data_IF_529419454332
#
_entry.id   IF_529419454332
#
_cell.length_a   1.000
_cell.length_b   1.000
_cell.length_c   1.000
_cell.angle_alpha   90.00
_cell.angle_beta   90.00
_cell.angle_gamma   90.00
#
_symmetry.space_group_name_H-M   'P 1'
#
loop_
_entity.id
_entity.type
_entity.pdbx_description
1 polymer ?
#
# COMPACT_ATOMS: atom_id res chain seq x y z
N UNK A 1 12.59 -9.08 -2.86
CA UNK A 1 11.67 -7.88 -2.43
C UNK A 1 10.94 -7.36 -1.19
N UNK A 2 9.85 -8.15 -1.43
CA UNK A 2 8.48 -8.41 -0.54
C UNK A 2 8.94 -9.57 0.02
N UNK A 3 9.37 -9.68 1.02
CA UNK A 3 9.82 -11.33 1.94
C UNK A 3 8.31 -12.07 1.91
N UNK A 4 8.06 -13.40 2.06
CA UNK A 4 7.03 -13.96 2.48
C UNK A 4 6.16 -13.61 3.34
N UNK A 5 7.07 -13.54 4.87
CA UNK A 5 5.74 -13.06 5.91
C UNK A 5 5.36 -11.64 6.12
N UNK A 6 6.22 -10.56 4.88
CA UNK A 6 5.43 -9.55 4.98
C UNK A 6 4.30 -10.00 3.93
N UNK A 7 3.89 -10.34 3.09
CA UNK A 7 2.97 -10.54 1.95
C UNK A 7 2.30 -11.39 2.99
N UNK A 8 2.14 -12.12 3.55
CA UNK A 8 1.05 -12.49 4.57
C UNK A 8 0.83 -11.92 5.26
N UNK A 9 1.24 -10.48 6.10
CA UNK A 9 0.99 -9.95 7.07
C UNK A 9 0.05 -8.79 6.11
N UNK A 10 0.56 -8.38 4.87
CA UNK A 10 -0.52 -7.86 4.07
C UNK A 10 -1.30 -8.66 3.41
N UNK A 11 -2.10 -9.91 2.95
CA UNK A 11 -2.71 -10.66 2.78
C UNK A 11 -3.96 -10.96 4.46
N UNK A 12 -3.05 -10.92 5.63
CA UNK A 12 -4.11 -11.04 6.16
C UNK A 12 -4.84 -9.80 7.23
N UNK A 13 -4.00 -9.07 7.08
CA UNK A 13 -4.49 -7.35 6.97
C UNK A 13 -5.96 -7.07 5.85
N UNK A 14 -5.94 -7.46 4.75
CA UNK A 14 -6.58 -6.89 3.86
C UNK A 14 -7.81 -8.05 4.38
N UNK A 15 -7.53 -9.51 4.53
CA UNK A 15 -8.70 -10.14 4.68
C UNK A 15 -9.52 -9.62 5.97
N UNK A 16 -9.12 -9.41 7.27
CA UNK A 16 -9.34 -8.60 8.15
C UNK A 16 -10.31 -7.89 7.91
N UNK A 17 -10.15 -6.61 7.26
CA UNK A 17 -10.97 -5.40 6.92
C UNK A 17 -12.06 -5.63 5.43
N UNK A 18 -12.03 -6.69 4.89
CA UNK A 18 -12.71 -6.86 3.87
C UNK A 18 -14.11 -7.14 4.57
N UNK A 19 -15.05 -6.64 3.99
CA UNK A 19 -15.07 -6.05 2.24
C UNK A 19 -14.31 -4.38 1.84
N UNK A 20 -13.93 -3.65 2.91
CA UNK A 20 -13.24 -2.18 3.14
C UNK A 20 -12.17 -2.45 2.50
N UNK A 21 -11.08 -1.41 1.92
CA UNK A 21 -9.94 -1.48 1.94
C UNK A 21 -9.62 -1.44 3.49
N UNK A 22 -7.98 -2.30 3.19
CA UNK A 22 -6.98 -2.14 3.90
C UNK A 22 -5.99 -1.38 3.37
N UNK A 23 -5.25 -0.31 4.36
CA UNK A 23 -4.07 0.09 4.23
C UNK A 23 -3.14 0.26 5.52
N UNK A 24 -1.62 0.74 4.86
CA UNK A 24 -0.89 0.80 5.94
C UNK A 24 0.80 1.16 5.09
N UNK A 25 1.63 1.10 5.79
CA UNK A 25 3.28 1.24 5.47
C UNK A 25 3.96 -0.15 5.32
N UNK A 26 4.64 -0.16 3.89
CA UNK A 26 5.51 -0.92 3.98
C UNK A 26 6.82 -0.61 4.32
N UNK A 27 7.79 -0.55 5.04
CA UNK A 27 8.86 -0.08 5.68
C UNK A 27 10.15 -0.85 4.60
N UNK A 28 11.00 -0.26 3.80
CA UNK A 28 11.90 -0.66 3.01
C UNK A 28 13.36 -0.52 2.85
N UNK A 29 14.43 -0.87 2.69
CA UNK A 29 15.51 -0.71 3.38
C UNK A 29 16.59 -0.85 1.76
N UNK A 30 16.94 -0.15 0.99
CA UNK A 30 17.84 -0.10 -0.07
C UNK A 30 16.76 -1.61 -0.88
N UNK A 31 16.26 -0.64 -0.93
CA UNK A 31 14.77 -1.56 -1.88
C UNK A 31 14.00 -2.79 -1.31
N UNK A 32 14.63 -3.28 -0.31
CA UNK A 32 14.00 -4.77 0.06
C UNK A 32 13.03 -4.25 1.77
N UNK A 33 11.93 -4.44 1.53
CA UNK A 33 10.85 -4.45 2.78
C UNK A 33 11.36 -5.32 3.97
N UNK A 34 11.21 -4.79 5.04
CA UNK A 34 11.69 -4.91 6.21
C UNK A 34 10.46 -5.17 7.19
N UNK A 35 9.77 -4.51 7.01
CA UNK A 35 8.62 -4.63 8.17
C UNK A 35 6.92 -3.83 7.44
N UNK A 36 5.49 -4.52 8.00
CA UNK A 36 4.94 -3.83 7.56
C UNK A 36 4.12 -3.21 9.07
N UNK A 37 3.68 -1.89 8.83
CA UNK A 37 2.81 -1.37 9.54
C UNK A 37 1.25 -0.75 8.92
N UNK A 38 0.31 -2.12 9.95
CA UNK A 38 -0.83 -1.68 9.44
C UNK A 38 -1.10 -0.63 9.85
N UNK A 39 -2.13 0.44 9.13
CA UNK A 39 -2.60 1.19 9.18
C UNK A 39 -4.53 1.71 9.67
N UNK A 40 -5.29 2.48 9.53
CA UNK A 40 -6.39 2.50 9.79
C UNK A 40 -6.98 3.37 8.69
N UNK A 41 -7.96 2.81 7.91
CA UNK A 41 -8.69 3.15 6.65
C UNK A 41 -9.57 4.01 7.56
N UNK A 42 -9.44 5.67 7.41
CA UNK A 42 -10.49 6.13 8.20
C UNK A 42 -11.66 6.63 7.09
N UNK A 43 -12.03 6.31 6.10
CA UNK A 43 -13.29 6.23 5.10
C UNK A 43 -13.52 4.96 5.65
N UNK A 44 -13.13 4.03 5.85
CA UNK A 44 -13.93 2.64 6.15
C UNK A 44 -14.56 2.15 4.14
N UNK A 45 -14.25 2.11 3.50
CA UNK A 45 -14.88 2.15 2.05
C UNK A 45 -14.33 0.55 1.55
N UNK A 46 -15.00 -0.01 0.50
CA UNK A 46 -14.57 -1.01 0.11
C UNK A 46 -14.00 -0.59 -1.73
N UNK A 47 -13.74 1.04 -2.01
CA UNK A 47 -13.75 1.27 -2.93
C UNK A 47 -12.35 2.66 -2.96
N UNK A 48 -12.27 2.96 -1.76
CA UNK A 48 -10.86 4.08 -1.49
C UNK A 48 -10.80 4.00 -0.10
N UNK A 49 -9.25 4.44 0.13
CA UNK A 49 -8.81 4.76 1.70
C UNK A 49 -8.13 5.49 2.11
N UNK A 50 -8.36 6.31 3.44
CA UNK A 50 -7.86 7.25 3.41
C UNK A 50 -6.45 6.64 4.68
N UNK A 51 -5.76 6.89 4.70
CA UNK A 51 -4.03 6.20 5.82
C UNK A 51 -3.97 7.15 6.96
N UNK A 52 -4.48 6.57 7.98
CA UNK A 52 -4.11 6.99 9.04
C UNK A 52 -3.60 6.01 10.13
N UNK A 53 -2.29 6.55 10.31
CA UNK A 53 -1.36 6.15 10.68
C UNK A 53 -0.66 7.03 12.21
N UNK A 54 0.77 6.83 12.98
CA UNK A 54 0.99 7.20 13.71
C UNK A 54 1.61 8.13 13.42
N UNK A 55 1.84 9.48 13.88
CA UNK A 55 2.56 11.12 13.29
C UNK A 55 4.52 10.11 13.22
N UNK A 56 4.99 9.51 14.26
CA UNK A 56 6.48 9.07 14.66
C UNK A 56 6.54 8.07 13.11
N UNK A 57 5.96 7.40 12.67
CA UNK A 57 6.22 6.81 11.52
C UNK A 57 6.54 7.21 10.32
N UNK A 58 5.97 8.37 10.07
CA UNK A 58 6.68 9.21 8.79
C UNK A 58 8.25 9.67 8.93
N UNK A 59 8.85 9.69 10.49
CA UNK A 59 10.32 9.97 10.24
C UNK A 59 11.24 8.90 10.62
N UNK A 60 10.58 7.41 9.81
CA UNK A 60 11.12 6.54 9.51
C UNK A 60 12.03 6.66 8.17
N UNK A 61 11.35 8.04 7.49
CA UNK A 61 11.79 8.31 5.94
C UNK A 61 13.32 8.93 6.31
N UNK A 62 13.21 9.86 7.66
CA UNK A 62 14.63 10.50 8.02
C UNK A 62 15.65 9.60 8.66
N UNK A 63 15.52 8.26 9.16
CA UNK A 63 16.39 7.28 9.13
C UNK A 63 16.74 6.79 8.26
N UNK A 64 16.56 6.89 7.18
CA UNK A 64 17.31 6.21 5.85
C UNK A 64 16.34 5.22 5.05
N UNK A 65 14.98 5.11 5.86
CA UNK A 65 13.96 4.22 5.25
C UNK A 65 13.27 4.37 4.26
N UNK A 66 12.67 3.91 3.45
CA UNK A 66 11.61 4.21 2.28
C UNK A 66 10.27 3.80 3.00
N UNK A 67 9.42 4.49 2.51
CA UNK A 67 8.00 3.76 3.18
C UNK A 67 7.23 3.64 1.90
N UNK A 68 6.85 2.33 1.22
CA UNK A 68 5.88 2.42 0.43
C UNK A 68 3.96 2.57 0.53
N UNK A 69 3.27 2.86 0.37
CA UNK A 69 2.23 2.57 0.76
C UNK A 69 1.47 1.80 0.05
N UNK A 70 0.89 0.54 1.31
CA UNK A 70 0.07 -0.12 0.46
C UNK A 70 -2.02 0.10 1.21
N UNK A 71 -2.16 -0.65 -0.43
CA UNK A 71 -3.63 -0.79 0.49
C UNK A 71 -4.34 -1.88 -0.21
N UNK A 72 -5.48 -2.67 -0.12
CA UNK A 72 -5.80 -3.59 -0.59
C UNK A 72 -6.93 -3.84 -1.95
N UNK A 73 -6.90 -3.98 -2.70
CA UNK A 73 -8.67 -3.84 -3.34
C UNK A 73 -9.55 -5.25 -3.21
N UNK A 74 -10.53 -5.32 -2.79
CA UNK A 74 -11.43 -6.35 -2.35
C UNK A 74 -11.34 -7.22 -3.58
N UNK A 75 -12.25 -6.88 -4.48
CA UNK A 75 -12.55 -7.92 -5.99
C UNK A 75 -11.81 -6.95 -7.10
N UNK A 76 -11.31 -6.25 -7.03
CA UNK A 76 -10.78 -5.03 -8.18
C UNK A 76 -9.36 -5.67 -9.14
N UNK A 77 -8.53 -5.11 -10.15
CA UNK A 77 -7.46 -5.38 -10.36
C UNK A 77 -6.41 -4.79 -9.70
N UNK A 78 -5.57 -5.50 -9.09
CA UNK A 78 -4.69 -4.84 -7.92
C UNK A 78 -3.35 -3.71 -9.16
N UNK A 79 -4.22 -2.65 -9.09
CA UNK A 79 -3.69 -1.57 -9.93
C UNK A 79 -4.16 -0.23 -9.63
N UNK A 80 -3.52 1.01 -9.44
CA UNK A 80 -4.49 2.00 -9.13
C UNK A 80 -5.50 2.56 -9.93
N UNK A 81 -6.53 2.46 -8.92
CA UNK A 81 -8.29 2.96 -9.69
C UNK A 81 -7.73 4.52 -10.04
N UNK A 82 -9.11 4.92 -10.47
CA UNK A 82 -9.30 6.17 -11.01
C UNK A 82 -9.12 6.94 -9.85
N UNK A 83 -10.01 7.00 -8.73
CA UNK A 83 -10.18 7.53 -7.11
C UNK A 83 -8.88 7.09 -6.58
N UNK A 84 -7.35 6.48 -6.42
CA UNK A 84 -6.86 6.17 -6.04
C UNK A 84 -5.84 7.67 -6.67
N UNK A 85 -5.76 7.38 -8.09
CA UNK A 85 -5.03 8.59 -9.05
C UNK A 85 -5.36 10.03 -8.44
N UNK A 86 -6.70 10.06 -8.17
CA UNK A 86 -7.35 11.16 -7.91
C UNK A 86 -7.28 11.77 -6.13
N UNK A 87 -7.15 11.20 -5.67
CA UNK A 87 -6.68 11.19 -4.33
C UNK A 87 -5.60 11.14 -3.57
N UNK A 88 -5.00 11.00 -4.21
CA UNK A 88 -3.42 10.11 -3.83
C UNK A 88 -2.30 11.43 -2.72
N UNK A 89 -2.61 12.65 -3.53
CA UNK A 89 -2.16 13.26 -2.79
C UNK A 89 -0.34 13.48 -2.46
N UNK A 90 -0.31 13.31 -1.16
CA UNK A 90 0.98 13.65 -0.59
C UNK A 90 1.58 11.80 -0.20
N UNK A 91 0.94 10.94 -1.30
CA UNK A 91 0.85 10.12 -1.38
C UNK A 91 1.73 9.35 -2.40
N UNK A 92 1.54 10.08 -3.82
CA UNK A 92 1.90 10.07 -4.76
C UNK A 92 3.47 9.79 -5.31
N UNK A 93 4.18 10.55 -4.04
CA UNK A 93 5.18 10.48 -4.25
C UNK A 93 6.35 9.31 -3.81
N UNK A 94 5.34 8.02 -2.94
CA UNK A 94 6.13 6.92 -2.83
C UNK A 94 5.31 5.66 -3.32
N UNK A 95 6.45 4.65 -3.73
CA UNK A 95 5.87 3.50 -4.25
C UNK A 95 4.34 3.07 -3.78
N UNK A 96 3.53 2.46 -4.60
CA UNK A 96 2.21 1.83 -4.28
C UNK A 96 2.22 0.03 -4.26
N UNK A 97 2.21 -0.39 -3.13
CA UNK A 97 2.12 -1.95 -3.20
C UNK A 97 0.11 -1.83 -2.99
N UNK A 98 -0.55 -2.85 -4.28
CA UNK A 98 -1.92 -2.82 -4.16
C UNK A 98 -2.10 -4.45 -4.20
N UNK A 99 -3.03 -4.60 -3.11
CA UNK A 99 -3.34 -6.33 -3.18
C UNK A 99 -4.65 -6.12 -3.59
N UNK A 100 -4.62 -7.15 -4.49
CA UNK A 100 -6.31 -8.02 -4.75
C UNK A 100 -6.60 -9.11 -3.37
N UNK A 101 -7.28 -8.76 -2.97
CA UNK A 101 -7.32 -9.58 -1.63
C UNK A 101 -8.35 -10.95 -1.83
N UNK A 102 -9.22 -11.11 -3.13
CA UNK A 102 -9.51 -12.37 -3.38
C UNK A 102 -8.21 -13.55 -4.34
N UNK A 103 -7.95 -12.15 -4.90
CA UNK A 103 -6.59 -13.23 -6.05
C UNK A 103 -5.08 -13.80 -5.37
N UNK A 104 -5.26 -12.93 -4.03
CA UNK A 104 -3.55 -12.53 -3.70
C UNK A 104 -2.89 -11.96 -4.66
N UNK A 105 -2.89 -11.51 -5.37
CA UNK A 105 -2.19 -10.60 -6.83
C UNK A 105 -1.81 -10.02 -5.99
N UNK A 106 -0.31 -9.23 -6.02
CA UNK A 106 0.25 -8.22 -5.36
C UNK A 106 1.57 -7.36 -6.75
N UNK A 107 0.88 -6.12 -6.38
CA UNK A 107 1.45 -5.18 -7.44
C UNK A 107 1.70 -4.05 -7.29
N UNK A 108 3.41 -3.99 -7.66
CA UNK A 108 3.89 -2.50 -7.32
C UNK A 108 3.89 -1.05 -8.38
N UNK A 109 3.28 -0.15 -7.83
CA UNK A 109 3.15 0.96 -8.81
C UNK A 109 4.08 2.16 -8.67
N UNK A 110 4.30 3.04 -9.37
CA UNK A 110 4.58 4.33 -9.23
C UNK A 110 3.72 5.62 -9.46
N UNK A 111 2.86 6.60 -8.98
CA UNK A 111 2.29 7.49 -9.70
C UNK A 111 3.03 8.63 -9.88
N UNK A 112 2.36 9.03 -10.92
CA UNK A 112 2.96 10.27 -11.81
C UNK A 112 2.03 11.10 -12.45
N UNK A 113 1.61 12.21 -12.07
CA UNK A 113 0.38 13.09 -12.81
C UNK A 113 -0.53 12.40 -13.04
N UNK A 114 -1.27 11.68 -12.93
CA UNK A 114 -2.53 10.87 -12.75
C UNK A 114 -2.64 10.02 -13.76
N UNK A 115 -1.21 9.16 -13.80
CA UNK A 115 -1.33 7.95 -14.36
C UNK A 115 -0.44 7.27 -13.73
N UNK A 116 -0.24 5.67 -13.88
CA UNK A 116 1.28 5.04 -12.94
C UNK A 116 1.59 3.88 -13.68
N UNK A 117 2.51 3.79 -13.31
CA UNK A 117 3.90 2.94 -13.61
C UNK A 117 4.20 1.64 -12.88
N UNK A 118 4.18 0.10 -13.66
CA UNK A 118 4.43 -0.82 -12.67
C UNK A 118 5.72 -0.29 -12.30
N UNK A 119 6.22 -1.19 -11.16
CA UNK A 119 7.62 -1.66 -11.11
C UNK A 119 8.10 -2.87 -10.42
N UNK A 120 8.78 -3.64 -10.93
CA UNK A 120 9.06 -5.00 -10.52
C UNK A 120 8.61 -5.36 -8.89
N UNK A 121 8.39 -6.45 -8.78
CA UNK A 121 8.57 -7.12 -7.15
C UNK A 121 9.62 -7.84 -7.06
N UNK A 122 10.32 -8.27 -8.10
CA UNK A 122 11.74 -9.33 -7.49
C UNK A 122 12.97 -8.43 -6.92
#
# INVERSE_FOLDING_TARGET
MIPEEIRAELQAHARAEAPNEACGLVVLRDGKAERYIPGENAVASPYRFELRTEPENWFLEDEGYELAVFHSHPSSPPKPSRADLERAGLWAARPWLILRTDTRELAAWRLDDGSATPIPLD
#
